data_IF_341256407632
#
_entry.id   IF_341256407632
#
_cell.length_a   1.000
_cell.length_b   1.000
_cell.length_c   1.000
_cell.angle_alpha   90.00
_cell.angle_beta   90.00
_cell.angle_gamma   90.00
#
_symmetry.space_group_name_H-M   'P 1'
#
loop_
_entity.id
_entity.type
_entity.pdbx_description
1 polymer ?
2 polymer ?
3 non-polymer ?
4 water ?
#
loop_
_entity_poly.entity_id
_entity_poly.type
_entity_poly.pdbx_seq_one_letter_code
_entity_poly.pdbx_strand_id
2 'polyribonucleotide' 'GGGGCGGUAGCUCAGCCUGGGAGAGCACCGGACUGAAGAUCCGGGUGUCGGGGGUUCAAAUCCCCCCCGCCCCACC' ?
#
# COMPACT_ATOMS: atom_id res chain seq x y z
N UNK A 1 -24.87 -2.25 -25.43
CA UNK A 1 -25.96 -1.44 -24.87
C UNK A 1 -27.32 -1.83 -25.45
N UNK A 2 -28.06 -2.72 -24.77
CA UNK A 2 -29.32 -3.21 -25.30
C UNK A 2 -30.14 -3.90 -24.22
N UNK A 3 -30.99 -4.85 -24.64
CA UNK A 3 -31.87 -5.49 -23.66
C UNK A 3 -32.79 -6.68 -23.97
N UNK A 4 -33.55 -7.13 -22.96
CA UNK A 4 -34.42 -8.37 -23.10
C UNK A 4 -35.69 -8.35 -22.22
N UNK A 5 -36.49 -9.41 -22.32
CA UNK A 5 -37.84 -9.49 -21.76
C UNK A 5 -38.09 -10.83 -21.07
N UNK A 6 -38.86 -10.80 -19.96
CA UNK A 6 -39.10 -11.95 -19.09
C UNK A 6 -40.30 -11.77 -18.17
N UNK A 7 -41.13 -12.81 -18.04
CA UNK A 7 -42.27 -12.79 -17.12
C UNK A 7 -41.82 -12.69 -15.67
N UNK A 8 -42.59 -11.94 -14.86
CA UNK A 8 -42.19 -11.63 -13.49
C UNK A 8 -41.90 -12.87 -12.67
N UNK A 9 -42.67 -13.95 -12.87
CA UNK A 9 -42.44 -15.19 -12.15
C UNK A 9 -41.24 -15.98 -12.69
N UNK A 10 -40.59 -15.50 -13.76
CA UNK A 10 -39.43 -16.18 -14.33
C UNK A 10 -38.16 -15.34 -14.35
N UNK A 11 -38.25 -14.03 -14.05
CA UNK A 11 -37.16 -13.09 -14.25
C UNK A 11 -35.83 -13.54 -13.65
N UNK A 12 -35.88 -14.22 -12.50
CA UNK A 12 -34.65 -14.55 -11.79
C UNK A 12 -33.75 -15.46 -12.61
N UNK A 13 -34.29 -16.60 -13.06
CA UNK A 13 -33.50 -17.53 -13.86
C UNK A 13 -32.94 -16.86 -15.11
N UNK A 14 -33.72 -15.95 -15.71
CA UNK A 14 -33.22 -15.18 -16.84
C UNK A 14 -32.00 -14.36 -16.43
N UNK A 15 -32.08 -13.71 -15.26
CA UNK A 15 -30.97 -12.89 -14.79
C UNK A 15 -29.72 -13.74 -14.56
N UNK A 16 -29.89 -14.90 -13.91
CA UNK A 16 -28.74 -15.74 -13.59
C UNK A 16 -28.10 -16.31 -14.85
N UNK A 17 -28.91 -16.79 -15.79
CA UNK A 17 -28.36 -17.37 -17.01
C UNK A 17 -27.70 -16.30 -17.89
N UNK A 18 -28.41 -15.18 -18.11
CA UNK A 18 -27.82 -14.07 -18.86
C UNK A 18 -26.54 -13.57 -18.19
N UNK A 19 -26.46 -13.70 -16.86
CA UNK A 19 -25.22 -13.37 -16.16
C UNK A 19 -24.15 -14.42 -16.43
N UNK A 20 -24.55 -15.69 -16.59
CA UNK A 20 -23.58 -16.71 -17.00
C UNK A 20 -22.99 -16.38 -18.36
N UNK A 21 -23.84 -15.94 -19.29
CA UNK A 21 -23.33 -15.52 -20.60
C UNK A 21 -22.63 -14.18 -20.54
N UNK A 22 -22.83 -13.42 -19.45
CA UNK A 22 -22.19 -12.13 -19.33
C UNK A 22 -22.71 -11.07 -20.26
N UNK A 23 -23.78 -11.37 -21.01
CA UNK A 23 -24.35 -10.36 -21.90
C UNK A 23 -25.15 -9.31 -21.16
N UNK A 24 -25.48 -9.53 -19.89
CA UNK A 24 -26.32 -8.60 -19.14
C UNK A 24 -25.58 -7.28 -18.92
N UNK A 25 -26.05 -6.22 -19.57
CA UNK A 25 -25.44 -4.91 -19.38
C UNK A 25 -25.69 -4.42 -17.96
N UNK A 26 -24.68 -3.78 -17.38
CA UNK A 26 -24.76 -3.32 -16.01
C UNK A 26 -24.79 -1.82 -15.85
N UNK A 27 -24.45 -1.09 -16.92
CA UNK A 27 -24.45 0.36 -16.88
C UNK A 27 -25.86 0.95 -16.98
N UNK A 28 -26.89 0.11 -17.00
CA UNK A 28 -28.27 0.57 -17.09
C UNK A 28 -29.12 -0.22 -16.10
N UNK A 29 -30.11 0.47 -15.52
CA UNK A 29 -31.06 -0.20 -14.65
C UNK A 29 -32.17 -0.85 -15.48
N UNK A 30 -32.90 -1.76 -14.86
CA UNK A 30 -33.88 -2.59 -15.54
C UNK A 30 -35.29 -2.20 -15.13
N UNK A 31 -36.20 -2.15 -16.12
CA UNK A 31 -37.59 -1.78 -15.89
C UNK A 31 -38.41 -3.01 -15.56
N UNK A 32 -39.27 -2.90 -14.56
CA UNK A 32 -40.16 -3.97 -14.13
C UNK A 32 -41.62 -3.55 -14.26
N UNK A 33 -42.43 -4.45 -14.83
CA UNK A 33 -43.87 -4.25 -14.96
C UNK A 33 -44.56 -5.50 -14.40
N UNK A 34 -45.82 -5.33 -13.98
CA UNK A 34 -46.57 -6.49 -13.51
C UNK A 34 -46.65 -7.57 -14.58
N UNK A 35 -46.84 -7.17 -15.85
CA UNK A 35 -46.84 -8.13 -16.94
C UNK A 35 -45.55 -8.94 -16.98
N UNK A 36 -44.43 -8.29 -17.32
CA UNK A 36 -43.14 -8.95 -17.48
C UNK A 36 -42.06 -8.08 -16.84
N UNK A 37 -40.82 -8.59 -16.84
CA UNK A 37 -39.64 -7.84 -16.43
C UNK A 37 -38.69 -7.70 -17.63
N UNK A 38 -38.04 -6.53 -17.72
CA UNK A 38 -37.18 -6.18 -18.85
C UNK A 38 -35.78 -5.88 -18.33
N UNK A 39 -34.77 -6.57 -18.90
CA UNK A 39 -33.37 -6.49 -18.48
C UNK A 39 -32.49 -6.00 -19.62
N UNK A 40 -31.44 -5.23 -19.33
CA UNK A 40 -30.50 -4.85 -20.38
C UNK A 40 -29.44 -5.91 -20.62
N UNK A 41 -28.86 -5.80 -21.83
CA UNK A 41 -27.98 -6.84 -22.37
C UNK A 41 -26.96 -6.17 -23.27
N UNK A 42 -25.81 -6.83 -23.42
CA UNK A 42 -24.69 -6.27 -24.18
C UNK A 42 -24.80 -6.54 -25.68
N UNK A 43 -25.12 -7.78 -26.08
CA UNK A 43 -25.15 -8.14 -27.50
C UNK A 43 -26.38 -8.98 -27.78
N UNK A 44 -27.22 -8.50 -28.71
CA UNK A 44 -28.51 -9.17 -28.97
C UNK A 44 -28.33 -10.50 -29.68
N UNK A 45 -27.21 -10.69 -30.39
CA UNK A 45 -26.97 -11.95 -31.09
C UNK A 45 -27.01 -13.13 -30.13
N UNK A 46 -26.22 -13.05 -29.06
CA UNK A 46 -26.23 -14.08 -28.04
C UNK A 46 -27.56 -14.16 -27.29
N UNK A 47 -28.43 -13.15 -27.44
CA UNK A 47 -29.73 -13.19 -26.80
C UNK A 47 -30.71 -14.05 -27.59
N UNK A 48 -30.71 -13.91 -28.93
CA UNK A 48 -31.46 -14.83 -29.76
C UNK A 48 -30.80 -16.21 -29.82
N UNK A 49 -29.52 -16.29 -29.47
CA UNK A 49 -28.87 -17.59 -29.32
C UNK A 49 -29.64 -18.46 -28.33
N UNK A 50 -29.93 -17.93 -27.15
CA UNK A 50 -30.81 -18.59 -26.20
C UNK A 50 -32.28 -18.36 -26.50
N UNK A 51 -32.59 -17.59 -27.53
CA UNK A 51 -33.97 -17.39 -27.94
C UNK A 51 -34.83 -16.61 -26.99
N UNK A 52 -34.24 -15.98 -25.97
CA UNK A 52 -35.02 -15.18 -25.05
C UNK A 52 -35.62 -13.98 -25.78
N UNK A 53 -36.89 -13.69 -25.48
CA UNK A 53 -37.58 -12.55 -26.07
C UNK A 53 -36.77 -11.28 -25.87
N UNK A 54 -36.35 -10.67 -26.97
CA UNK A 54 -35.43 -9.54 -26.95
C UNK A 54 -36.01 -8.43 -27.81
N UNK A 55 -36.48 -7.37 -27.18
CA UNK A 55 -36.92 -6.16 -27.88
C UNK A 55 -35.92 -5.06 -27.59
N UNK A 56 -35.40 -4.44 -28.65
CA UNK A 56 -34.55 -3.26 -28.48
C UNK A 56 -35.37 -2.16 -27.84
N UNK A 57 -34.90 -1.65 -26.69
CA UNK A 57 -35.65 -0.70 -25.90
C UNK A 57 -34.68 0.27 -25.23
N UNK A 58 -35.23 1.38 -24.73
CA UNK A 58 -34.45 2.40 -24.04
C UNK A 58 -34.63 2.20 -22.54
N UNK A 59 -33.54 1.84 -21.86
CA UNK A 59 -33.54 1.67 -20.42
C UNK A 59 -32.62 2.70 -19.77
N UNK A 60 -32.88 3.09 -18.53
CA UNK A 60 -32.22 4.29 -17.98
C UNK A 60 -30.78 4.04 -17.59
N UNK A 61 -29.98 5.11 -17.71
CA UNK A 61 -28.60 5.05 -17.24
C UNK A 61 -28.57 4.85 -15.73
N UNK A 62 -27.68 3.97 -15.28
CA UNK A 62 -27.44 3.80 -13.86
C UNK A 62 -26.73 5.03 -13.32
N UNK A 63 -26.87 5.33 -12.02
CA UNK A 63 -26.03 6.37 -11.42
C UNK A 63 -24.56 6.03 -11.59
N UNK A 64 -23.75 7.07 -11.78
CA UNK A 64 -22.32 6.86 -12.04
C UNK A 64 -21.65 6.10 -10.91
N UNK A 65 -22.00 6.43 -9.66
CA UNK A 65 -21.39 5.82 -8.49
C UNK A 65 -21.70 4.33 -8.36
N UNK A 66 -22.61 3.80 -9.17
CA UNK A 66 -22.95 2.38 -9.15
C UNK A 66 -22.25 1.59 -10.25
N UNK A 67 -21.55 2.26 -11.16
CA UNK A 67 -20.91 1.63 -12.30
C UNK A 67 -19.45 1.37 -11.96
N UNK A 68 -18.94 0.22 -12.40
CA UNK A 68 -17.58 -0.21 -12.04
C UNK A 68 -16.56 0.52 -12.90
N UNK A 69 -16.40 1.81 -12.61
CA UNK A 69 -15.38 2.60 -13.24
C UNK A 69 -13.99 2.11 -12.83
N UNK A 70 -13.01 2.40 -13.67
CA UNK A 70 -11.65 1.93 -13.46
C UNK A 70 -10.72 2.97 -14.06
N UNK A 71 -9.49 3.01 -13.55
CA UNK A 71 -8.51 3.96 -14.07
C UNK A 71 -8.31 3.80 -15.58
N UNK A 72 -8.08 2.56 -16.01
CA UNK A 72 -8.07 2.23 -17.43
C UNK A 72 -9.33 2.71 -18.12
N UNK A 73 -10.49 2.38 -17.53
CA UNK A 73 -11.78 2.68 -18.16
C UNK A 73 -12.00 4.18 -18.34
N UNK A 74 -11.49 4.97 -17.39
CA UNK A 74 -11.82 6.40 -17.33
C UNK A 74 -10.91 7.28 -18.16
N UNK A 75 -9.86 6.72 -18.76
CA UNK A 75 -8.84 7.45 -19.47
C UNK A 75 -8.67 6.94 -20.91
N UNK A 76 -8.21 7.80 -21.81
CA UNK A 76 -7.80 7.30 -23.13
C UNK A 76 -6.57 6.42 -23.03
N UNK A 77 -6.42 5.55 -24.04
CA UNK A 77 -5.35 4.54 -23.99
C UNK A 77 -3.97 5.18 -23.95
N UNK A 78 -3.79 6.31 -24.63
CA UNK A 78 -2.50 6.99 -24.63
C UNK A 78 -2.17 7.51 -23.23
N UNK A 79 -3.03 8.40 -22.71
CA UNK A 79 -2.76 9.03 -21.42
C UNK A 79 -2.70 8.00 -20.31
N UNK A 80 -3.48 6.92 -20.41
CA UNK A 80 -3.35 5.84 -19.43
C UNK A 80 -1.99 5.14 -19.56
N UNK A 81 -1.56 4.87 -20.79
CA UNK A 81 -0.27 4.23 -21.00
C UNK A 81 0.85 5.07 -20.42
N UNK A 82 0.74 6.40 -20.49
CA UNK A 82 1.79 7.25 -19.95
C UNK A 82 1.79 7.23 -18.42
N UNK A 83 0.60 7.32 -17.82
CA UNK A 83 0.50 7.50 -16.38
C UNK A 83 0.90 6.24 -15.59
N UNK A 84 1.55 6.49 -14.45
CA UNK A 84 1.96 5.43 -13.55
C UNK A 84 0.91 5.14 -12.50
N UNK A 85 1.18 4.14 -11.69
CA UNK A 85 0.14 3.58 -10.83
C UNK A 85 -0.30 4.60 -9.76
N UNK A 86 -1.54 4.43 -9.31
CA UNK A 86 -2.18 5.34 -8.37
C UNK A 86 -1.98 4.84 -6.94
N UNK A 87 -1.54 5.73 -6.07
CA UNK A 87 -1.35 5.41 -4.66
C UNK A 87 -2.04 6.47 -3.80
N UNK A 88 -2.93 6.04 -2.92
CA UNK A 88 -3.70 6.95 -2.08
C UNK A 88 -3.19 6.86 -0.66
N UNK A 89 -2.91 8.01 -0.05
CA UNK A 89 -2.42 8.11 1.31
C UNK A 89 -3.27 9.17 2.00
N UNK A 90 -4.13 8.75 2.92
CA UNK A 90 -5.12 9.65 3.50
C UNK A 90 -6.08 10.15 2.45
N UNK A 91 -6.09 11.46 2.21
CA UNK A 91 -6.82 12.03 1.08
C UNK A 91 -5.89 12.55 -0.01
N UNK A 92 -4.59 12.27 0.09
CA UNK A 92 -3.62 12.64 -0.93
C UNK A 92 -3.55 11.54 -1.98
N UNK A 93 -3.83 11.88 -3.23
CA UNK A 93 -3.68 10.97 -4.35
C UNK A 93 -2.34 11.26 -5.04
N UNK A 94 -1.47 10.26 -5.04
CA UNK A 94 -0.10 10.37 -5.52
C UNK A 94 0.03 9.51 -6.76
N UNK A 95 0.64 10.07 -7.81
CA UNK A 95 0.63 9.43 -9.12
C UNK A 95 1.80 9.98 -9.94
N UNK A 96 2.48 9.07 -10.63
CA UNK A 96 3.56 9.44 -11.54
C UNK A 96 2.98 9.85 -12.87
N UNK A 97 3.38 11.03 -13.34
CA UNK A 97 2.95 11.55 -14.64
C UNK A 97 4.16 12.16 -15.34
N UNK A 98 4.36 11.87 -16.61
CA UNK A 98 5.34 12.61 -17.39
C UNK A 98 4.75 13.92 -17.92
N UNK A 99 5.65 14.78 -18.42
CA UNK A 99 5.29 16.16 -18.74
C UNK A 99 4.26 16.23 -19.85
N UNK A 100 4.48 15.47 -20.91
CA UNK A 100 3.55 15.39 -22.04
C UNK A 100 2.14 15.09 -21.55
N UNK A 101 2.05 14.19 -20.58
CA UNK A 101 0.78 13.95 -19.89
C UNK A 101 0.39 15.15 -19.04
N UNK A 102 1.37 15.89 -18.52
CA UNK A 102 1.03 17.03 -17.66
C UNK A 102 0.29 18.10 -18.44
N UNK A 103 0.62 18.26 -19.72
CA UNK A 103 -0.13 19.19 -20.56
C UNK A 103 -1.60 18.77 -20.66
N UNK A 104 -1.86 17.49 -20.89
CA UNK A 104 -3.21 16.95 -21.00
C UNK A 104 -3.72 16.39 -19.67
N UNK A 105 -3.26 16.95 -18.54
CA UNK A 105 -3.48 16.32 -17.24
C UNK A 105 -4.86 16.63 -16.64
N UNK A 106 -5.52 17.71 -17.05
CA UNK A 106 -6.80 18.02 -16.44
C UNK A 106 -7.80 16.87 -16.63
N UNK A 107 -7.72 16.17 -17.76
CA UNK A 107 -8.48 14.94 -17.91
C UNK A 107 -8.08 13.93 -16.85
N UNK A 108 -6.78 13.87 -16.53
CA UNK A 108 -6.30 12.94 -15.52
C UNK A 108 -6.95 13.24 -14.17
N UNK A 109 -6.91 14.50 -13.75
CA UNK A 109 -7.47 14.83 -12.44
C UNK A 109 -8.96 14.56 -12.43
N UNK A 110 -9.64 14.81 -13.56
CA UNK A 110 -11.06 14.47 -13.64
C UNK A 110 -11.28 12.98 -13.39
N UNK A 111 -10.45 12.14 -14.02
CA UNK A 111 -10.59 10.70 -13.84
C UNK A 111 -10.32 10.30 -12.40
N UNK A 112 -9.29 10.85 -11.78
CA UNK A 112 -8.98 10.52 -10.39
C UNK A 112 -10.15 10.89 -9.49
N UNK A 113 -10.67 12.12 -9.64
CA UNK A 113 -11.79 12.56 -8.82
C UNK A 113 -12.99 11.64 -9.02
N UNK A 114 -13.27 11.24 -10.26
CA UNK A 114 -14.37 10.32 -10.50
C UNK A 114 -14.16 9.02 -9.73
N UNK A 115 -12.94 8.47 -9.81
CA UNK A 115 -12.65 7.21 -9.13
C UNK A 115 -12.77 7.34 -7.62
N UNK A 116 -12.28 8.44 -7.05
CA UNK A 116 -12.37 8.70 -5.62
C UNK A 116 -12.78 10.15 -5.37
N UNK A 117 -13.94 10.38 -4.78
CA UNK A 117 -14.44 11.75 -4.60
C UNK A 117 -14.01 12.43 -3.30
N UNK A 118 -13.32 11.72 -2.41
CA UNK A 118 -12.86 12.29 -1.15
C UNK A 118 -11.39 12.71 -1.20
N UNK A 119 -10.69 12.45 -2.30
CA UNK A 119 -9.30 12.87 -2.46
C UNK A 119 -9.25 14.38 -2.63
N UNK A 120 -8.84 15.09 -1.58
CA UNK A 120 -8.86 16.54 -1.59
C UNK A 120 -7.61 17.17 -2.17
N UNK A 121 -6.52 16.41 -2.31
CA UNK A 121 -5.30 16.89 -2.92
C UNK A 121 -4.76 15.80 -3.85
N UNK A 122 -4.13 16.24 -4.94
CA UNK A 122 -3.59 15.36 -5.98
C UNK A 122 -2.24 15.93 -6.39
N UNK A 123 -1.20 15.09 -6.34
CA UNK A 123 0.18 15.52 -6.47
C UNK A 123 0.93 14.66 -7.47
N UNK A 124 1.70 15.29 -8.35
CA UNK A 124 2.64 14.55 -9.19
C UNK A 124 3.80 14.05 -8.33
N UNK A 125 4.33 12.90 -8.71
CA UNK A 125 5.28 12.18 -7.86
C UNK A 125 6.65 12.11 -8.52
N UNK A 126 7.69 12.25 -7.70
CA UNK A 126 9.06 12.18 -8.17
C UNK A 126 9.83 11.01 -7.60
N UNK A 127 11.05 11.27 -7.12
CA UNK A 127 11.93 10.23 -6.62
C UNK A 127 12.35 10.53 -5.19
N UNK A 128 12.68 9.48 -4.44
CA UNK A 128 13.24 9.68 -3.11
C UNK A 128 14.69 10.14 -3.20
N UNK A 129 15.06 11.01 -2.27
CA UNK A 129 16.43 11.53 -2.21
C UNK A 129 16.67 12.15 -0.85
N UNK A 130 17.95 12.26 -0.50
CA UNK A 130 18.36 12.96 0.70
C UNK A 130 18.46 12.07 1.92
N UNK A 131 18.93 12.67 3.01
CA UNK A 131 19.09 11.95 4.27
C UNK A 131 17.76 11.47 4.81
N UNK A 132 16.76 12.36 4.85
CA UNK A 132 15.45 12.04 5.40
C UNK A 132 14.60 11.17 4.48
N UNK A 133 15.11 10.84 3.29
CA UNK A 133 14.48 9.90 2.36
C UNK A 133 13.14 10.40 1.84
N UNK A 134 12.94 11.72 1.89
CA UNK A 134 11.69 12.32 1.43
C UNK A 134 11.47 12.05 -0.05
N UNK A 135 10.21 12.15 -0.47
CA UNK A 135 9.86 12.03 -1.88
C UNK A 135 9.49 13.40 -2.43
N UNK A 136 9.83 13.63 -3.68
CA UNK A 136 9.51 14.88 -4.36
C UNK A 136 8.08 14.83 -4.88
N UNK A 137 7.29 15.85 -4.53
CA UNK A 137 5.94 15.98 -5.08
C UNK A 137 5.57 17.44 -5.24
N UNK A 138 5.00 17.77 -6.39
CA UNK A 138 4.47 19.09 -6.71
C UNK A 138 2.99 18.93 -7.00
N UNK A 139 2.14 19.59 -6.18
CA UNK A 139 0.71 19.39 -6.28
C UNK A 139 0.20 19.79 -7.65
N UNK A 140 -0.70 18.99 -8.19
CA UNK A 140 -1.39 19.33 -9.43
C UNK A 140 -2.80 19.85 -9.17
N UNK A 141 -3.40 19.53 -8.02
CA UNK A 141 -4.76 20.00 -7.74
C UNK A 141 -5.06 19.87 -6.25
N UNK A 142 -5.93 20.75 -5.76
CA UNK A 142 -6.44 20.68 -4.40
C UNK A 142 -5.73 21.66 -3.48
N UNK A 143 -6.03 21.49 -2.18
CA UNK A 143 -5.38 22.29 -1.15
C UNK A 143 -3.87 22.06 -1.19
N UNK A 144 -3.10 23.14 -1.13
CA UNK A 144 -1.64 23.03 -1.20
C UNK A 144 -1.14 22.57 0.17
N UNK A 145 -1.19 21.26 0.38
CA UNK A 145 -0.83 20.63 1.64
C UNK A 145 -0.55 19.15 1.41
N UNK A 146 0.33 18.57 2.24
CA UNK A 146 0.76 17.19 2.08
C UNK A 146 0.82 16.47 3.44
N UNK A 147 -0.08 16.81 4.37
CA UNK A 147 -0.15 16.21 5.69
C UNK A 147 -1.55 15.69 5.96
N UNK A 148 -1.66 14.45 6.44
CA UNK A 148 -2.95 13.84 6.73
C UNK A 148 -2.76 12.62 7.62
N UNK A 149 -3.80 12.27 8.36
CA UNK A 149 -3.89 10.96 9.00
C UNK A 149 -4.21 9.91 7.93
N UNK A 150 -3.61 8.73 8.06
CA UNK A 150 -3.78 7.67 7.06
C UNK A 150 -4.08 6.36 7.77
N UNK A 151 -5.26 5.81 7.53
CA UNK A 151 -5.68 4.57 8.20
C UNK A 151 -5.04 3.37 7.52
N UNK A 152 -4.44 2.49 8.32
CA UNK A 152 -3.77 1.31 7.78
C UNK A 152 -3.65 0.26 8.87
N UNK A 153 -4.18 -0.94 8.60
CA UNK A 153 -4.09 -2.08 9.51
C UNK A 153 -4.59 -1.75 10.91
N UNK A 154 -5.73 -1.06 10.97
CA UNK A 154 -6.29 -0.69 12.25
C UNK A 154 -5.51 0.36 13.01
N UNK A 155 -4.71 1.16 12.31
CA UNK A 155 -3.80 2.13 12.89
C UNK A 155 -4.01 3.46 12.19
N UNK A 156 -3.80 4.56 12.91
CA UNK A 156 -3.80 5.90 12.35
C UNK A 156 -2.38 6.42 12.26
N UNK A 157 -2.06 7.10 11.16
CA UNK A 157 -0.69 7.54 10.88
C UNK A 157 -0.76 8.93 10.25
N UNK A 158 -0.28 9.94 10.98
CA UNK A 158 -0.14 11.28 10.44
C UNK A 158 1.18 11.40 9.67
N UNK A 159 1.13 12.11 8.56
CA UNK A 159 2.30 12.27 7.70
C UNK A 159 2.28 13.68 7.12
N UNK A 160 3.48 14.25 6.90
CA UNK A 160 3.64 15.43 6.07
C UNK A 160 4.70 15.05 5.04
N UNK A 161 4.24 14.46 3.94
CA UNK A 161 5.14 13.94 2.91
C UNK A 161 6.17 14.97 2.46
N UNK A 162 5.87 16.25 2.63
CA UNK A 162 6.85 17.29 2.34
C UNK A 162 8.09 17.14 3.22
N UNK A 163 7.89 16.82 4.50
CA UNK A 163 8.98 16.81 5.47
C UNK A 163 9.34 15.42 5.97
N UNK A 164 8.64 14.37 5.54
CA UNK A 164 8.85 13.02 6.07
C UNK A 164 8.65 12.01 4.95
N UNK A 165 9.11 10.79 5.18
CA UNK A 165 8.96 9.67 4.26
C UNK A 165 7.88 8.73 4.79
N UNK A 166 7.10 8.16 3.85
CA UNK A 166 6.16 7.09 4.16
C UNK A 166 5.76 6.43 2.84
N UNK A 167 5.62 5.11 2.87
CA UNK A 167 5.18 4.35 1.70
C UNK A 167 4.10 3.37 2.13
N UNK A 168 2.86 3.50 1.64
CA UNK A 168 1.79 2.62 2.12
C UNK A 168 1.94 1.18 1.67
N UNK A 169 2.56 0.93 0.51
CA UNK A 169 2.52 -0.40 -0.10
C UNK A 169 3.09 -1.47 0.81
N UNK A 170 4.14 -1.16 1.58
CA UNK A 170 4.76 -2.18 2.41
C UNK A 170 3.94 -2.52 3.66
N UNK A 171 2.70 -2.02 3.73
CA UNK A 171 1.79 -2.42 4.81
C UNK A 171 1.71 -3.94 4.93
N UNK A 172 1.68 -4.65 3.81
CA UNK A 172 1.70 -6.10 3.82
C UNK A 172 2.86 -6.59 4.65
N UNK A 173 4.07 -6.17 4.27
CA UNK A 173 5.25 -6.45 5.08
C UNK A 173 5.05 -6.02 6.53
N UNK A 174 4.50 -4.83 6.74
CA UNK A 174 4.27 -4.36 8.09
C UNK A 174 3.29 -5.26 8.83
N UNK A 175 2.29 -5.78 8.12
CA UNK A 175 1.44 -6.80 8.72
C UNK A 175 2.22 -8.11 8.89
N UNK A 176 3.02 -8.49 7.89
CA UNK A 176 3.64 -9.81 7.89
C UNK A 176 4.58 -10.00 9.07
N UNK A 177 5.45 -9.01 9.32
CA UNK A 177 6.32 -9.09 10.49
C UNK A 177 5.50 -9.06 11.77
N UNK A 178 4.38 -8.33 11.77
CA UNK A 178 3.61 -8.13 13.00
C UNK A 178 3.15 -9.46 13.57
N UNK A 179 2.55 -10.31 12.74
CA UNK A 179 2.09 -11.60 13.22
C UNK A 179 3.24 -12.57 13.47
N UNK A 180 4.42 -12.29 12.91
CA UNK A 180 5.57 -13.13 13.21
C UNK A 180 6.14 -12.86 14.60
N UNK A 181 5.75 -11.75 15.21
CA UNK A 181 6.21 -11.40 16.55
C UNK A 181 5.46 -12.25 17.56
N UNK A 182 5.92 -12.23 18.81
CA UNK A 182 5.25 -12.93 19.90
C UNK A 182 5.07 -11.95 21.05
N UNK A 183 4.08 -12.23 21.90
CA UNK A 183 3.73 -11.29 22.95
C UNK A 183 4.82 -11.22 24.01
N UNK A 184 4.95 -10.06 24.65
CA UNK A 184 5.96 -9.86 25.65
C UNK A 184 7.37 -9.64 25.14
N UNK A 185 7.60 -9.78 23.84
CA UNK A 185 8.94 -9.62 23.30
C UNK A 185 9.40 -8.16 23.36
N UNK A 186 10.72 -8.00 23.22
CA UNK A 186 11.36 -6.70 23.16
C UNK A 186 12.05 -6.57 21.80
N UNK A 187 11.63 -5.55 21.04
CA UNK A 187 12.08 -5.30 19.68
C UNK A 187 12.56 -3.85 19.52
N UNK A 188 13.65 -3.69 18.76
CA UNK A 188 14.18 -2.39 18.39
C UNK A 188 14.04 -2.18 16.89
N UNK A 189 13.56 -1.00 16.50
CA UNK A 189 13.44 -0.67 15.08
C UNK A 189 14.23 0.61 14.80
N UNK A 190 15.41 0.51 14.20
CA UNK A 190 16.12 1.72 13.77
C UNK A 190 15.52 2.24 12.48
N UNK A 191 15.79 3.52 12.20
CA UNK A 191 15.22 4.19 11.04
C UNK A 191 13.70 4.08 11.05
N UNK A 192 13.10 4.32 12.22
CA UNK A 192 11.65 4.17 12.35
C UNK A 192 10.90 5.01 11.34
N UNK A 193 11.30 6.27 11.17
CA UNK A 193 10.45 7.25 10.51
C UNK A 193 9.41 7.69 11.52
N UNK A 194 8.17 7.89 11.06
CA UNK A 194 7.02 7.71 11.95
C UNK A 194 7.05 6.24 12.38
N UNK A 195 6.04 5.78 13.10
CA UNK A 195 6.09 4.41 13.63
C UNK A 195 5.11 3.51 12.86
N UNK A 196 5.21 3.35 11.53
CA UNK A 196 4.34 2.35 10.90
C UNK A 196 4.64 0.95 11.39
N UNK A 197 5.92 0.60 11.45
CA UNK A 197 6.30 -0.76 11.84
C UNK A 197 5.96 -1.05 13.28
N UNK A 198 6.48 -0.35 14.30
CA UNK A 198 6.09 -0.66 15.67
C UNK A 198 4.66 -0.25 16.06
N UNK A 199 3.96 0.62 15.31
CA UNK A 199 2.52 0.78 15.56
C UNK A 199 1.76 -0.46 15.11
N UNK A 200 1.92 -0.84 13.84
CA UNK A 200 1.20 -2.01 13.34
C UNK A 200 1.62 -3.27 14.10
N UNK A 201 2.85 -3.31 14.61
CA UNK A 201 3.23 -4.42 15.48
C UNK A 201 2.50 -4.32 16.82
N UNK A 202 2.52 -3.14 17.45
CA UNK A 202 1.93 -3.00 18.78
C UNK A 202 0.42 -3.29 18.77
N UNK A 203 -0.25 -2.98 17.66
CA UNK A 203 -1.69 -3.23 17.56
C UNK A 203 -1.99 -4.72 17.71
N UNK A 204 -1.09 -5.58 17.25
CA UNK A 204 -1.38 -7.01 17.16
C UNK A 204 -0.72 -7.85 18.24
N UNK A 205 0.27 -7.31 18.96
CA UNK A 205 0.93 -8.05 20.03
C UNK A 205 1.22 -7.12 21.20
N UNK A 206 1.20 -7.69 22.41
CA UNK A 206 1.56 -6.99 23.64
C UNK A 206 3.07 -7.05 23.77
N UNK A 207 3.74 -5.96 23.38
CA UNK A 207 5.19 -5.96 23.19
C UNK A 207 5.71 -4.57 23.52
N UNK A 208 6.87 -4.53 24.17
CA UNK A 208 7.63 -3.29 24.32
C UNK A 208 8.56 -3.14 23.12
N UNK A 209 8.52 -1.98 22.48
CA UNK A 209 9.29 -1.73 21.26
C UNK A 209 9.87 -0.33 21.32
N UNK A 210 11.17 -0.20 21.05
CA UNK A 210 11.84 1.09 21.00
C UNK A 210 12.14 1.46 19.56
N UNK A 211 12.01 2.75 19.24
CA UNK A 211 12.20 3.26 17.89
C UNK A 211 13.21 4.39 17.90
N UNK A 212 13.96 4.50 16.80
CA UNK A 212 15.06 5.46 16.68
C UNK A 212 14.87 6.28 15.40
N UNK A 213 15.06 7.60 15.50
CA UNK A 213 14.77 8.57 14.45
C UNK A 213 15.72 9.74 14.50
N UNK A 214 16.19 10.20 13.33
CA UNK A 214 16.92 11.46 13.25
C UNK A 214 16.00 12.60 12.84
N UNK A 215 15.08 12.34 11.90
CA UNK A 215 14.26 13.41 11.37
C UNK A 215 13.40 13.94 12.51
N UNK A 216 13.75 15.12 13.01
CA UNK A 216 13.07 15.66 14.18
C UNK A 216 11.58 15.91 13.90
N UNK A 217 11.24 16.31 12.67
CA UNK A 217 9.84 16.52 12.33
C UNK A 217 9.09 15.20 12.30
N UNK A 218 9.75 14.13 11.83
CA UNK A 218 9.15 12.80 11.91
C UNK A 218 8.98 12.36 13.36
N UNK A 219 9.85 12.83 14.27
CA UNK A 219 9.64 12.59 15.69
C UNK A 219 8.40 13.35 16.18
N UNK A 220 8.26 14.60 15.76
CA UNK A 220 7.06 15.36 16.11
C UNK A 220 5.80 14.59 15.71
N UNK A 221 5.71 14.23 14.43
CA UNK A 221 4.55 13.48 13.95
C UNK A 221 4.37 12.16 14.69
N UNK A 222 5.46 11.43 14.92
CA UNK A 222 5.35 10.16 15.64
C UNK A 222 4.78 10.37 17.03
N UNK A 223 5.24 11.43 17.72
CA UNK A 223 4.68 11.80 19.01
C UNK A 223 3.17 11.99 18.92
N UNK A 224 2.71 12.68 17.87
CA UNK A 224 1.26 12.82 17.66
C UNK A 224 0.58 11.47 17.47
N UNK A 225 1.19 10.59 16.68
CA UNK A 225 0.58 9.28 16.40
C UNK A 225 0.39 8.48 17.69
N UNK A 226 1.28 8.67 18.67
CA UNK A 226 1.29 7.87 19.90
C UNK A 226 0.01 8.00 20.72
N UNK A 227 -0.66 9.14 20.66
CA UNK A 227 -1.87 9.31 21.46
C UNK A 227 -3.02 8.53 20.83
N UNK A 228 -3.33 8.84 19.58
CA UNK A 228 -4.41 8.17 18.89
C UNK A 228 -4.24 6.66 18.96
N UNK A 229 -3.08 6.16 18.56
CA UNK A 229 -2.96 4.71 18.56
C UNK A 229 -2.60 4.17 19.93
N UNK A 230 -2.31 5.06 20.89
CA UNK A 230 -2.17 4.64 22.28
C UNK A 230 -3.52 4.21 22.84
N UNK A 231 -4.60 4.90 22.46
CA UNK A 231 -5.92 4.38 22.78
C UNK A 231 -6.15 3.05 22.09
N UNK A 232 -5.52 2.85 20.93
CA UNK A 232 -5.81 1.70 20.06
C UNK A 232 -4.83 0.55 20.19
N UNK A 233 -3.78 0.65 21.00
CA UNK A 233 -2.73 -0.35 20.93
C UNK A 233 -2.67 -1.17 22.22
N UNK A 234 -2.40 -2.47 22.03
CA UNK A 234 -2.13 -3.35 23.15
C UNK A 234 -0.73 -3.12 23.71
N UNK A 235 0.24 -2.82 22.83
CA UNK A 235 1.62 -2.68 23.22
C UNK A 235 2.02 -1.25 23.56
N UNK A 236 3.30 -1.09 23.89
CA UNK A 236 3.87 0.20 24.26
C UNK A 236 5.12 0.46 23.43
N UNK A 237 5.34 1.73 23.07
CA UNK A 237 6.44 2.11 22.19
C UNK A 237 7.17 3.31 22.77
N UNK A 238 8.50 3.29 22.66
CA UNK A 238 9.37 4.36 23.14
C UNK A 238 10.10 4.96 21.95
N UNK A 239 9.98 6.27 21.77
CA UNK A 239 10.57 6.97 20.63
C UNK A 239 11.79 7.75 21.13
N UNK A 240 12.96 7.30 20.71
CA UNK A 240 14.22 7.98 20.99
C UNK A 240 14.66 8.73 19.74
N UNK A 241 15.18 9.94 19.94
CA UNK A 241 15.56 10.83 18.85
C UNK A 241 17.07 10.87 18.73
N UNK A 242 17.59 10.43 17.60
CA UNK A 242 19.01 10.55 17.34
C UNK A 242 19.50 9.61 16.26
N UNK A 243 20.80 9.64 16.05
CA UNK A 243 21.46 8.85 15.02
C UNK A 243 21.51 7.39 15.45
N UNK A 244 21.20 6.47 14.52
CA UNK A 244 21.16 5.04 14.85
C UNK A 244 22.48 4.57 15.45
N UNK A 245 23.61 5.07 14.95
CA UNK A 245 24.88 4.48 15.33
C UNK A 245 25.37 4.95 16.70
N UNK A 246 24.96 6.11 17.18
CA UNK A 246 25.23 6.44 18.57
C UNK A 246 24.34 5.63 19.51
N UNK A 247 23.04 5.60 19.21
CA UNK A 247 22.07 5.00 20.13
C UNK A 247 22.29 3.51 20.26
N UNK A 248 22.63 2.84 19.15
CA UNK A 248 22.65 1.38 19.19
C UNK A 248 23.70 0.80 20.12
N UNK A 249 24.96 1.26 20.11
CA UNK A 249 25.88 0.86 21.19
C UNK A 249 25.37 1.21 22.59
N UNK A 250 24.74 2.37 22.75
CA UNK A 250 24.36 2.86 24.07
C UNK A 250 23.03 2.31 24.57
N UNK A 251 22.45 1.34 23.88
CA UNK A 251 21.17 0.75 24.28
C UNK A 251 21.34 -0.74 24.53
N UNK A 252 20.51 -1.34 25.39
CA UNK A 252 20.65 -2.77 25.67
C UNK A 252 20.22 -3.64 24.49
N UNK A 253 20.29 -4.96 24.66
CA UNK A 253 19.92 -5.86 23.58
C UNK A 253 18.41 -6.10 23.55
N UNK A 254 17.92 -6.52 22.39
CA UNK A 254 16.50 -6.78 22.18
C UNK A 254 16.32 -8.17 21.59
N UNK A 255 15.12 -8.72 21.75
CA UNK A 255 14.83 -10.04 21.20
C UNK A 255 14.80 -10.03 19.68
N UNK A 256 14.06 -9.09 19.11
CA UNK A 256 13.95 -8.95 17.67
C UNK A 256 14.49 -7.58 17.29
N UNK A 257 14.91 -7.44 16.02
CA UNK A 257 15.38 -6.18 15.47
C UNK A 257 14.89 -6.12 14.02
N UNK A 258 14.33 -4.98 13.62
CA UNK A 258 13.80 -4.80 12.29
C UNK A 258 14.44 -3.54 11.72
N UNK A 259 15.25 -3.70 10.69
CA UNK A 259 16.04 -2.61 10.12
C UNK A 259 15.55 -2.29 8.71
N UNK A 260 14.64 -1.37 8.55
CA UNK A 260 14.35 -0.83 7.21
C UNK A 260 15.44 0.15 6.80
N UNK A 261 16.56 -0.42 6.35
CA UNK A 261 17.75 0.38 6.08
C UNK A 261 17.50 1.37 4.94
N UNK A 262 17.90 2.62 5.08
CA UNK A 262 17.89 3.53 3.93
C UNK A 262 18.79 2.98 2.83
N UNK A 263 18.41 3.25 1.58
CA UNK A 263 19.18 2.71 0.47
C UNK A 263 20.59 3.29 0.48
N UNK A 264 21.57 2.47 0.11
CA UNK A 264 22.96 2.86 0.18
C UNK A 264 23.59 2.79 1.56
N UNK A 265 22.87 2.30 2.57
CA UNK A 265 23.38 2.31 3.94
C UNK A 265 23.59 0.87 4.39
N UNK A 266 24.64 0.66 5.19
CA UNK A 266 24.93 -0.66 5.77
C UNK A 266 24.77 -0.55 7.27
N UNK A 267 23.82 -1.31 7.82
CA UNK A 267 23.60 -1.40 9.25
C UNK A 267 23.45 -2.85 9.70
N UNK A 268 23.88 -3.80 8.87
CA UNK A 268 23.67 -5.21 9.17
C UNK A 268 24.43 -5.63 10.42
N UNK A 269 25.73 -5.31 10.47
CA UNK A 269 26.53 -5.66 11.64
C UNK A 269 25.94 -5.06 12.92
N UNK A 270 25.65 -3.76 12.88
CA UNK A 270 25.18 -3.07 14.07
C UNK A 270 23.87 -3.64 14.57
N UNK A 271 22.94 -3.91 13.64
CA UNK A 271 21.66 -4.48 14.04
C UNK A 271 21.85 -5.89 14.60
N UNK A 272 22.68 -6.71 13.94
CA UNK A 272 22.92 -8.07 14.41
C UNK A 272 23.55 -8.08 15.80
N UNK A 273 24.28 -7.01 16.15
CA UNK A 273 24.86 -6.94 17.49
C UNK A 273 23.80 -6.85 18.58
N UNK A 274 22.72 -6.10 18.35
CA UNK A 274 21.69 -5.85 19.35
C UNK A 274 20.61 -6.92 19.40
N UNK A 275 20.35 -7.62 18.30
CA UNK A 275 19.25 -8.57 18.27
C UNK A 275 19.66 -9.88 18.95
N UNK A 276 18.71 -10.46 19.69
CA UNK A 276 18.95 -11.68 20.46
C UNK A 276 18.38 -12.92 19.80
N UNK A 277 17.11 -12.86 19.37
CA UNK A 277 16.40 -13.99 18.80
C UNK A 277 16.37 -13.94 17.27
N UNK A 278 15.77 -12.89 16.70
CA UNK A 278 15.73 -12.74 15.25
C UNK A 278 16.02 -11.29 14.90
N UNK A 279 16.53 -11.07 13.68
CA UNK A 279 16.67 -9.71 13.14
C UNK A 279 16.12 -9.71 11.73
N UNK A 280 15.42 -8.63 11.37
CA UNK A 280 14.97 -8.43 9.99
C UNK A 280 15.70 -7.23 9.41
N UNK A 281 16.55 -7.50 8.43
CA UNK A 281 17.39 -6.49 7.82
C UNK A 281 16.96 -6.30 6.37
N UNK A 282 16.56 -5.07 6.04
CA UNK A 282 16.10 -4.75 4.69
C UNK A 282 17.24 -4.09 3.93
N UNK A 283 17.50 -4.56 2.71
CA UNK A 283 18.49 -3.94 1.86
C UNK A 283 17.98 -4.01 0.43
N UNK A 284 18.73 -3.41 -0.50
CA UNK A 284 18.37 -3.39 -1.90
C UNK A 284 19.39 -4.21 -2.67
N UNK A 285 18.91 -5.21 -3.41
CA UNK A 285 19.74 -6.26 -3.97
C UNK A 285 19.33 -6.54 -5.41
N UNK A 286 20.32 -6.83 -6.25
CA UNK A 286 20.08 -7.29 -7.60
C UNK A 286 19.87 -8.80 -7.59
N UNK A 287 19.03 -9.29 -8.50
CA UNK A 287 18.52 -10.66 -8.42
C UNK A 287 19.64 -11.68 -8.24
N UNK A 288 20.72 -11.55 -9.02
CA UNK A 288 21.84 -12.47 -8.88
C UNK A 288 22.43 -12.44 -7.48
N UNK A 289 22.44 -11.25 -6.86
CA UNK A 289 23.14 -11.12 -5.59
C UNK A 289 22.38 -11.72 -4.42
N UNK A 290 21.09 -12.02 -4.59
CA UNK A 290 20.26 -12.46 -3.47
C UNK A 290 20.94 -13.60 -2.71
N UNK A 291 21.18 -14.72 -3.39
CA UNK A 291 21.96 -15.80 -2.81
C UNK A 291 23.26 -15.27 -2.23
N UNK A 292 24.05 -14.57 -3.05
CA UNK A 292 25.26 -13.93 -2.56
C UNK A 292 24.96 -13.04 -1.35
N UNK A 293 23.89 -12.24 -1.43
CA UNK A 293 23.47 -11.43 -0.29
C UNK A 293 23.31 -12.30 0.94
N UNK A 294 22.62 -13.44 0.80
CA UNK A 294 22.53 -14.38 1.90
C UNK A 294 23.92 -14.71 2.43
N UNK A 295 24.82 -15.14 1.53
CA UNK A 295 26.20 -15.40 1.94
C UNK A 295 26.72 -14.25 2.78
N UNK A 296 26.61 -13.02 2.27
CA UNK A 296 27.06 -11.85 3.02
C UNK A 296 26.49 -11.87 4.43
N UNK A 297 25.17 -11.94 4.56
CA UNK A 297 24.56 -12.02 5.89
C UNK A 297 25.24 -13.09 6.71
N UNK A 298 25.33 -14.31 6.17
CA UNK A 298 25.97 -15.40 6.89
C UNK A 298 27.37 -15.03 7.33
N UNK A 299 28.16 -14.44 6.44
CA UNK A 299 29.50 -14.02 6.80
C UNK A 299 29.48 -13.16 8.06
N UNK A 300 28.58 -12.17 8.11
CA UNK A 300 28.51 -11.31 9.28
C UNK A 300 28.17 -12.14 10.51
N UNK A 301 27.21 -13.05 10.38
CA UNK A 301 26.83 -13.92 11.51
C UNK A 301 28.04 -14.66 12.04
N UNK A 302 28.96 -15.06 11.16
CA UNK A 302 30.15 -15.78 11.62
C UNK A 302 31.08 -14.86 12.39
N UNK A 303 31.21 -13.60 11.95
CA UNK A 303 32.05 -12.65 12.67
C UNK A 303 31.45 -12.32 14.03
N UNK A 304 30.11 -12.21 14.10
CA UNK A 304 29.41 -11.92 15.34
C UNK A 304 29.51 -13.05 16.36
N UNK A 305 30.09 -14.19 15.98
CA UNK A 305 30.05 -15.35 16.83
C UNK A 305 28.64 -15.87 17.05
N UNK A 306 27.75 -15.66 16.10
CA UNK A 306 26.34 -16.04 16.24
C UNK A 306 26.04 -17.20 15.30
N UNK A 307 25.62 -18.32 15.87
CA UNK A 307 25.17 -19.46 15.08
C UNK A 307 23.69 -19.27 14.77
N UNK A 308 23.37 -19.10 13.49
CA UNK A 308 22.01 -18.76 13.11
C UNK A 308 21.72 -19.23 11.70
N UNK A 309 20.44 -19.44 11.42
CA UNK A 309 19.96 -19.76 10.08
C UNK A 309 19.26 -18.54 9.50
N UNK A 310 19.44 -18.32 8.20
CA UNK A 310 18.92 -17.11 7.56
C UNK A 310 18.13 -17.52 6.32
N UNK A 311 17.08 -16.74 6.03
CA UNK A 311 16.33 -16.82 4.79
C UNK A 311 16.10 -15.41 4.28
N UNK A 312 15.85 -15.29 2.99
CA UNK A 312 15.66 -13.98 2.36
C UNK A 312 14.44 -14.05 1.46
N UNK A 313 13.62 -12.99 1.51
CA UNK A 313 12.43 -12.88 0.68
C UNK A 313 12.50 -11.59 -0.12
N UNK A 314 11.89 -11.61 -1.30
CA UNK A 314 11.85 -10.45 -2.18
C UNK A 314 10.68 -9.57 -1.75
N UNK A 315 10.97 -8.49 -1.02
CA UNK A 315 9.92 -7.65 -0.48
C UNK A 315 9.22 -6.88 -1.59
N UNK A 316 9.99 -6.25 -2.48
CA UNK A 316 9.35 -5.46 -3.53
C UNK A 316 10.33 -5.24 -4.68
N UNK A 317 9.81 -4.68 -5.77
CA UNK A 317 10.63 -4.29 -6.91
C UNK A 317 11.20 -2.90 -6.65
N UNK A 318 12.53 -2.79 -6.56
CA UNK A 318 13.11 -1.47 -6.38
C UNK A 318 13.31 -0.76 -7.72
N UNK A 319 13.85 -1.46 -8.70
CA UNK A 319 14.26 -0.89 -9.98
C UNK A 319 14.36 -2.03 -10.98
N UNK A 320 14.63 -1.77 -12.28
CA UNK A 320 14.85 -2.87 -13.22
C UNK A 320 15.90 -3.85 -12.71
N UNK A 321 15.48 -5.11 -12.53
CA UNK A 321 16.32 -6.22 -12.10
C UNK A 321 16.80 -6.08 -10.66
N UNK A 322 16.23 -5.15 -9.89
CA UNK A 322 16.65 -4.87 -8.53
C UNK A 322 15.42 -4.87 -7.61
N UNK A 323 15.51 -5.60 -6.50
CA UNK A 323 14.43 -5.73 -5.54
C UNK A 323 14.88 -5.29 -4.16
N UNK A 324 13.97 -4.65 -3.42
CA UNK A 324 14.12 -4.54 -1.97
C UNK A 324 13.82 -5.89 -1.33
N UNK A 325 14.72 -6.31 -0.44
CA UNK A 325 14.68 -7.65 0.14
C UNK A 325 14.89 -7.54 1.65
N UNK A 326 14.59 -8.66 2.34
CA UNK A 326 14.63 -8.77 3.78
C UNK A 326 15.33 -10.05 4.19
N UNK A 327 16.16 -9.97 5.23
CA UNK A 327 16.83 -11.12 5.82
C UNK A 327 16.34 -11.32 7.24
N UNK A 328 16.33 -12.60 7.68
CA UNK A 328 15.67 -13.01 8.94
C UNK A 328 16.65 -13.81 9.80
N UNK A 329 17.66 -13.13 10.35
CA UNK A 329 18.52 -13.72 11.36
C UNK A 329 17.67 -14.48 12.38
N UNK A 330 17.89 -15.80 12.45
CA UNK A 330 17.22 -16.66 13.42
C UNK A 330 18.30 -17.27 14.32
N UNK A 331 18.59 -16.59 15.41
CA UNK A 331 19.79 -16.86 16.21
C UNK A 331 19.54 -17.99 17.19
N UNK A 332 20.53 -18.88 17.30
CA UNK A 332 20.48 -19.97 18.26
C UNK A 332 21.44 -19.69 19.41
#
# INVERSE_FOLDING_TARGET
MSGVKVRREDAKKVLELLKSVGILDGKRKAIRDEKYVIFPVTDTNIAKSLGLEVVDVELPMRPERQIYKNLEDLLPREIFKKLGRLDIVGDIAIVSIPDEILSEREVIVSAIRKLYPKVKVIARRGFHSGLYRIRELEVIWGENRLHTIHKENGVLIKVDLSKVFFNPRMKGERYRIAQLVNDGERILVPFAGVIPYPLVIARFKNVEVYAVEINEFAVKLAEENLELNRDRLKGKIKIIHGDVFEVLPNLPNFDRVVSPTPKGVDALSLTLSKAEKFLHYYDFVHESEIERFRERVLEECRRQGKECRVSVRKVSDYKPHVYKVCADVEILS
#
